data_IF_285072629384
#
_entry.id   IF_285072629384
#
_cell.length_a   1.000
_cell.length_b   1.000
_cell.length_c   1.000
_cell.angle_alpha   90.00
_cell.angle_beta   90.00
_cell.angle_gamma   90.00
#
_symmetry.space_group_name_H-M   'P 1'
#
loop_
_entity.id
_entity.type
_entity.pdbx_description
1 polymer ?
#
# COMPACT_ATOMS: atom_id res chain seq x y z
N UNK A 1 0.24 -21.78 13.68
CA UNK A 1 -0.49 -22.73 12.65
C UNK A 1 0.23 -23.18 11.81
N UNK A 2 0.13 -24.52 10.54
CA UNK A 2 0.95 -24.47 9.83
C UNK A 2 0.57 -24.32 8.33
N UNK A 3 1.81 -23.94 7.54
CA UNK A 3 1.03 -23.28 6.20
C UNK A 3 0.56 -24.28 5.49
N UNK A 4 -0.82 -24.28 4.70
CA UNK A 4 -1.25 -25.90 3.86
C UNK A 4 -0.65 -26.03 2.80
N UNK A 5 0.47 -24.87 2.36
CA UNK A 5 0.90 -25.45 0.97
C UNK A 5 2.34 -26.04 1.00
N UNK A 6 2.80 -25.66 2.18
CA UNK A 6 4.34 -26.40 2.31
C UNK A 6 4.91 -27.03 3.64
N UNK A 7 3.70 -26.61 4.75
CA UNK A 7 3.75 -27.34 5.92
C UNK A 7 4.68 -26.55 7.27
N UNK A 8 5.73 -25.80 6.71
CA UNK A 8 6.11 -24.67 7.65
C UNK A 8 5.25 -24.11 9.01
N UNK A 9 6.03 -24.29 9.61
CA UNK A 9 5.29 -23.60 11.20
C UNK A 9 5.38 -22.15 10.98
N UNK A 10 4.58 -21.55 11.06
CA UNK A 10 3.83 -20.05 10.96
C UNK A 10 3.55 -19.13 12.93
N UNK A 11 3.87 -18.38 12.56
CA UNK A 11 2.76 -17.55 13.92
C UNK A 11 1.53 -17.05 13.84
N UNK A 12 0.69 -17.52 14.63
CA UNK A 12 -0.24 -17.71 14.60
C UNK A 12 -0.65 -15.75 14.68
N UNK A 13 -2.07 -15.49 13.56
CA UNK A 13 -1.85 -14.78 12.87
C UNK A 13 -1.43 -13.84 11.42
N UNK A 14 -0.41 -15.17 11.01
CA UNK A 14 -0.04 -14.63 9.77
C UNK A 14 -0.83 -14.72 8.84
N UNK A 15 -0.90 -13.39 7.54
CA UNK A 15 -1.94 -13.73 6.51
C UNK A 15 -1.31 -14.30 5.70
N UNK A 16 0.10 -14.96 5.45
CA UNK A 16 0.60 -15.43 3.89
C UNK A 16 1.84 -16.19 4.73
N UNK A 17 2.01 -17.13 4.13
CA UNK A 17 3.87 -18.04 4.31
C UNK A 17 5.02 -17.54 3.86
N UNK A 18 5.85 -17.01 4.43
CA UNK A 18 7.19 -16.30 4.41
C UNK A 18 7.90 -17.10 3.53
N UNK A 19 7.03 -18.56 3.63
CA UNK A 19 8.52 -19.34 2.51
C UNK A 19 7.40 -19.78 1.65
N UNK A 20 6.46 -20.09 1.43
CA UNK A 20 6.43 -19.77 -0.37
C UNK A 20 5.07 -19.46 -0.76
N UNK A 21 5.25 -17.94 0.17
CA UNK A 21 3.28 -17.27 -0.65
C UNK A 21 2.60 -16.89 -0.26
N UNK A 22 2.15 -18.45 0.06
CA UNK A 22 0.65 -18.84 0.58
C UNK A 22 0.10 -17.82 1.32
N UNK A 23 -1.18 -17.38 0.69
CA UNK A 23 -1.91 -16.81 1.52
C UNK A 23 -3.04 -17.65 1.90
N UNK A 24 -2.66 -17.43 3.79
CA UNK A 24 -3.89 -18.44 4.62
C UNK A 24 -5.33 -17.41 4.52
N UNK A 25 -6.09 -18.24 4.65
CA UNK A 25 -7.50 -17.69 4.33
C UNK A 25 -7.87 -17.43 6.00
N UNK A 26 -8.11 -16.83 6.92
CA UNK A 26 -9.07 -16.40 7.96
C UNK A 26 -10.33 -17.02 7.60
N UNK A 27 -10.78 -18.15 8.39
CA UNK A 27 -12.25 -18.56 8.46
C UNK A 27 -12.54 -17.83 9.53
N UNK A 28 -13.43 -16.82 10.04
CA UNK A 28 -14.21 -16.35 10.60
C UNK A 28 -14.60 -17.12 11.54
N UNK A 29 -14.66 -17.94 12.47
CA UNK A 29 -15.21 -18.69 13.34
C UNK A 29 -16.21 -17.91 14.38
N UNK A 30 -17.15 -17.10 14.49
CA UNK A 30 -17.91 -16.47 15.08
C UNK A 30 -18.88 -17.70 15.96
N UNK A 31 -17.58 -17.48 17.70
CA UNK A 31 -17.87 -18.08 18.58
C UNK A 31 -19.26 -17.45 19.25
N UNK A 32 -20.19 -17.91 19.45
CA UNK A 32 -21.09 -17.69 20.19
C UNK A 32 -21.00 -17.64 21.64
N UNK A 33 -20.32 -16.92 22.67
CA UNK A 33 -20.61 -17.39 24.01
C UNK A 33 -21.67 -17.22 24.57
N UNK A 34 -22.14 -18.04 25.32
CA UNK A 34 -23.62 -17.98 26.12
C UNK A 34 -23.09 -17.16 27.74
N UNK A 35 -24.11 -16.27 27.74
CA UNK A 35 -23.98 -15.34 28.83
C UNK A 35 -24.68 -15.93 30.02
N UNK A 36 -24.45 -16.26 30.74
CA UNK A 36 -25.09 -16.89 32.33
C UNK A 36 -25.64 -15.94 33.03
N UNK A 37 -27.36 -16.03 33.16
CA UNK A 37 -27.86 -15.41 34.26
C UNK A 37 -27.76 -15.81 35.50
N UNK A 38 -27.74 -14.25 35.66
CA UNK A 38 -26.85 -14.49 37.93
C UNK A 38 -28.25 -13.01 38.24
N UNK A 39 -28.82 -13.79 39.27
CA UNK A 39 -29.88 -13.01 39.98
C UNK A 39 -29.29 -12.28 40.67
N UNK A 40 -29.33 -10.99 41.09
CA UNK A 40 -28.89 -10.56 42.44
C UNK A 40 -30.17 -9.58 43.06
N UNK A 41 -31.02 -9.89 43.76
CA UNK A 41 -31.95 -9.14 44.88
C UNK A 41 -30.79 -8.51 46.06
N UNK A 42 -31.17 -7.06 45.86
CA UNK A 42 -31.18 -6.65 47.31
C UNK A 42 -32.12 -5.47 47.34
N UNK A 43 -32.97 -5.26 47.98
CA UNK A 43 -33.98 -4.17 48.91
C UNK A 43 -32.60 -3.05 49.88
N UNK A 44 -33.31 -2.29 49.66
CA UNK A 44 -33.96 -1.44 50.86
C UNK A 44 -33.57 0.32 50.71
N UNK A 45 -34.71 0.61 50.91
CA UNK A 45 -35.46 1.60 51.82
C UNK A 45 -34.17 3.01 52.05
N UNK A 46 -34.35 4.43 51.57
CA UNK A 46 -34.46 5.30 52.43
C UNK A 46 -35.64 6.42 52.22
N UNK A 47 -36.72 6.61 52.58
CA UNK A 47 -37.18 7.79 52.91
C UNK A 47 -36.79 9.27 53.29
N UNK A 48 -37.01 10.39 52.51
CA UNK A 48 -37.10 11.61 52.63
C UNK A 48 -37.98 12.48 52.41
N UNK A 49 -38.37 13.22 52.84
CA UNK A 49 -40.00 13.81 52.26
C UNK A 49 -39.93 15.14 51.22
N UNK A 50 -41.17 15.29 50.88
CA UNK A 50 -41.69 16.55 49.77
C UNK A 50 -41.17 17.54 50.39
N UNK A 51 -40.48 18.59 49.56
CA UNK A 51 -40.73 20.08 49.99
C UNK A 51 -40.80 20.62 48.19
N UNK A 52 -41.56 21.43 48.15
CA UNK A 52 -42.05 21.87 46.47
C UNK A 52 -41.41 22.56 45.20
N UNK A 53 -41.82 21.75 44.59
CA UNK A 53 -40.70 22.27 43.17
C UNK A 53 -41.39 22.91 42.18
N UNK A 54 -41.00 23.99 42.08
CA UNK A 54 -41.31 25.30 41.31
C UNK A 54 -40.82 24.78 39.62
N UNK A 55 -42.27 24.48 38.97
CA UNK A 55 -42.04 24.19 37.77
C UNK A 55 -41.74 24.86 36.56
N UNK A 56 -40.51 24.67 36.11
CA UNK A 56 -39.77 25.44 35.22
C UNK A 56 -39.27 24.57 33.98
N UNK A 57 -40.50 23.90 33.64
CA UNK A 57 -40.06 22.99 32.36
C UNK A 57 -40.07 23.83 30.75
N UNK A 58 -39.12 24.36 30.62
CA UNK A 58 -39.22 25.28 28.90
C UNK A 58 -38.52 24.16 28.74
N UNK A 59 -39.15 23.37 27.88
CA UNK A 59 -38.20 22.47 26.72
C UNK A 59 -37.67 23.12 25.43
N UNK A 60 -36.86 23.43 25.65
CA UNK A 60 -36.59 24.26 23.63
C UNK A 60 -36.85 22.90 23.02
N UNK A 61 -37.72 23.11 22.34
CA UNK A 61 -38.00 22.32 20.78
C UNK A 61 -36.68 22.35 20.29
N UNK A 62 -36.40 21.29 19.91
CA UNK A 62 -35.57 20.89 18.61
C UNK A 62 -35.90 21.66 17.32
N UNK A 63 -34.78 22.30 16.62
CA UNK A 63 -35.72 22.12 15.26
C UNK A 63 -36.20 21.16 14.46
N UNK A 64 -37.09 20.98 14.37
CA UNK A 64 -37.65 19.65 13.65
C UNK A 64 -37.15 20.07 11.84
N UNK A 65 -36.63 19.77 11.27
CA UNK A 65 -36.20 19.87 9.72
C UNK A 65 -37.18 19.32 9.00
N UNK A 66 -37.65 20.27 8.27
CA UNK A 66 -39.01 19.63 7.42
C UNK A 66 -38.77 19.04 6.69
N UNK A 67 -39.73 18.51 5.72
CA UNK A 67 -39.87 17.25 5.24
C UNK A 67 -38.77 17.62 4.06
N UNK A 68 -39.18 18.50 3.32
CA UNK A 68 -38.04 18.75 2.19
C UNK A 68 -36.54 18.93 2.40
N UNK A 69 -36.18 19.19 3.43
CA UNK A 69 -34.60 19.24 4.00
C UNK A 69 -34.38 17.94 4.20
N UNK A 70 -35.21 16.68 4.89
CA UNK A 70 -34.80 15.62 4.78
C UNK A 70 -34.52 14.89 3.73
N UNK A 71 -35.27 14.77 2.66
CA UNK A 71 -35.34 14.38 1.38
C UNK A 71 -33.76 15.29 1.01
N UNK A 72 -33.15 16.54 1.19
CA UNK A 72 -32.37 16.85 0.56
C UNK A 72 -31.19 16.29 0.86
N UNK A 73 -31.19 16.14 2.34
CA UNK A 73 -29.76 15.39 3.02
C UNK A 73 -30.00 14.21 2.52
N UNK A 74 -31.23 13.08 2.64
CA UNK A 74 -31.56 12.05 1.84
C UNK A 74 -30.55 12.18 0.56
N UNK A 75 -30.92 12.92 -0.29
CA UNK A 75 -30.41 12.75 -1.76
C UNK A 75 -28.97 13.23 -1.96
N UNK A 76 -28.60 14.33 -1.24
CA UNK A 76 -26.78 14.36 -0.80
C UNK A 76 -26.06 13.65 -0.31
N UNK A 77 -26.59 12.19 0.69
CA UNK A 77 -25.92 11.34 1.51
C UNK A 77 -25.75 10.44 0.61
N UNK A 78 -26.99 9.74 -0.51
CA UNK A 78 -27.16 8.86 -1.55
C UNK A 78 -25.48 9.44 -2.69
N UNK A 79 -26.06 10.81 -2.52
CA UNK A 79 -24.84 11.24 -3.80
C UNK A 79 -23.83 11.11 -3.47
N UNK A 80 -23.34 11.24 -2.07
CA UNK A 80 -21.88 11.31 -1.72
C UNK A 80 -21.27 9.73 -1.28
N UNK A 81 -22.30 9.27 -1.35
CA UNK A 81 -22.07 7.75 -0.86
C UNK A 81 -22.17 6.75 -2.16
N UNK A 82 -22.67 6.92 -3.30
CA UNK A 82 -22.47 7.02 -4.89
C UNK A 82 -20.93 7.45 -5.17
N UNK A 83 -20.70 8.53 -4.90
CA UNK A 83 -19.46 8.92 -5.15
C UNK A 83 -18.21 8.61 -4.33
N UNK A 84 -18.54 7.80 -3.89
CA UNK A 84 -17.35 7.02 -2.32
C UNK A 84 -17.47 5.86 -3.31
N UNK A 85 -18.58 5.37 -3.92
CA UNK A 85 -18.90 3.51 -4.18
C UNK A 85 -18.35 3.80 -5.61
N UNK A 86 -18.51 4.97 -6.59
CA UNK A 86 -17.93 4.78 -7.36
C UNK A 86 -16.67 4.37 -7.52
N UNK A 87 -15.92 2.81 -7.92
CA UNK A 87 -15.12 2.46 -7.44
C UNK A 87 -14.26 3.57 -8.16
N UNK A 88 -12.75 3.71 -7.97
CA UNK A 88 -11.54 4.53 -8.85
C UNK A 88 -11.56 3.11 -9.30
N UNK A 89 -12.11 2.63 -9.90
CA UNK A 89 -11.66 1.91 -11.23
C UNK A 89 -10.70 2.61 -11.93
N UNK A 90 -9.20 2.75 -11.50
CA UNK A 90 -8.45 2.89 -11.94
C UNK A 90 -8.52 2.22 -13.39
N UNK A 91 -8.84 2.88 -14.36
CA UNK A 91 -9.12 2.00 -15.85
C UNK A 91 -7.64 1.41 -16.21
N UNK A 92 -8.07 -0.24 -16.43
CA UNK A 92 -6.60 -0.59 -16.51
C UNK A 92 -6.21 -0.44 -18.12
N UNK A 93 -4.96 -0.07 -18.42
CA UNK A 93 -4.69 1.07 -19.16
C UNK A 93 -3.37 -0.22 -19.59
N UNK A 94 -3.80 -0.83 -21.56
CA UNK A 94 -2.29 -0.65 -21.96
C UNK A 94 -1.53 -0.15 -22.53
N UNK A 95 -0.36 -0.53 -22.41
CA UNK A 95 0.47 0.78 -23.03
C UNK A 95 1.97 -0.23 -24.29
N UNK A 96 1.95 0.27 -25.43
CA UNK A 96 2.53 -0.96 -26.02
C UNK A 96 4.07 -0.30 -26.52
N UNK A 97 4.94 -0.60 -26.84
CA UNK A 97 6.37 0.32 -27.01
C UNK A 97 7.30 0.38 -25.57
N UNK A 98 6.88 -0.07 -24.59
CA UNK A 98 8.18 0.15 -23.74
C UNK A 98 8.98 -0.46 -23.92
N UNK A 99 10.07 -0.54 -23.87
CA UNK A 99 11.21 -1.32 -23.80
C UNK A 99 11.57 -1.58 -22.48
N UNK A 100 12.96 -2.15 -22.49
CA UNK A 100 13.68 -2.58 -20.97
C UNK A 100 14.16 -1.37 -20.30
N UNK A 101 14.42 -1.36 -18.63
CA UNK A 101 15.21 -0.21 -18.13
C UNK A 101 16.75 -0.14 -18.66
N UNK A 102 16.86 0.91 -18.57
CA UNK A 102 18.25 1.34 -18.89
C UNK A 102 19.17 1.69 -17.97
N UNK A 103 19.93 0.69 -17.37
CA UNK A 103 21.10 0.64 -16.32
C UNK A 103 22.22 0.24 -16.69
N UNK A 104 23.09 1.28 -16.44
CA UNK A 104 24.34 1.41 -16.61
C UNK A 104 25.18 1.85 -15.19
N UNK A 105 26.53 0.57 -15.07
CA UNK A 105 27.33 0.72 -13.67
C UNK A 105 27.55 2.31 -13.44
N UNK A 106 27.48 2.82 -12.42
CA UNK A 106 27.72 4.39 -11.84
C UNK A 106 29.38 3.97 -10.23
N UNK A 107 29.39 4.62 -9.75
CA UNK A 107 29.90 5.17 -8.23
C UNK A 107 29.60 6.61 -7.92
N UNK A 108 30.01 6.44 -6.63
CA UNK A 108 29.19 7.81 -5.79
C UNK A 108 28.39 7.42 -4.60
N UNK A 109 28.36 8.66 -3.89
CA UNK A 109 27.28 8.74 -2.46
C UNK A 109 26.83 9.74 -2.26
N UNK A 110 25.72 9.85 -1.69
CA UNK A 110 24.99 11.29 -1.23
C UNK A 110 25.04 10.62 -0.02
N UNK A 111 24.83 11.88 1.29
CA UNK A 111 24.77 12.13 2.66
C UNK A 111 23.28 12.77 2.69
N UNK A 112 21.73 11.80 3.15
CA UNK A 112 20.96 12.97 3.17
C UNK A 112 20.81 12.76 4.67
N UNK A 113 19.49 12.92 5.66
CA UNK A 113 19.26 13.06 6.79
C UNK A 113 17.29 12.95 6.97
N UNK A 114 16.98 11.62 7.22
CA UNK A 114 15.80 11.18 7.60
C UNK A 114 15.13 10.65 8.45
N UNK A 115 14.15 11.15 9.43
CA UNK A 115 14.04 10.37 10.47
C UNK A 115 14.37 10.28 11.76
N UNK A 116 15.47 10.41 11.87
CA UNK A 116 16.89 10.84 12.82
C UNK A 116 17.52 10.07 12.51
N UNK A 117 17.81 9.47 11.47
CA UNK A 117 19.01 8.62 10.51
C UNK A 117 19.97 9.64 9.51
N UNK A 118 21.29 9.70 10.19
CA UNK A 118 22.00 9.85 9.06
C UNK A 118 22.43 8.55 8.08
N UNK A 119 21.96 9.07 6.69
CA UNK A 119 21.83 7.90 5.77
C UNK A 119 22.83 8.37 4.45
N UNK A 120 23.40 7.35 4.60
CA UNK A 120 24.41 7.03 3.10
C UNK A 120 23.69 6.13 1.93
N UNK A 121 23.98 7.16 0.75
CA UNK A 121 23.09 6.87 -0.43
C UNK A 121 24.44 6.42 -1.71
N UNK A 122 25.02 4.80 -1.50
CA UNK A 122 25.29 4.31 -2.67
C UNK A 122 25.24 4.43 -3.82
N UNK A 123 25.25 4.94 -4.77
CA UNK A 123 25.16 4.92 -6.29
C UNK A 123 25.77 3.51 -6.44
N UNK A 124 24.99 2.54 -7.64
CA UNK A 124 25.59 1.46 -8.09
C UNK A 124 25.11 1.47 -9.43
N UNK A 125 24.23 1.81 -9.85
CA UNK A 125 24.22 2.09 -11.37
C UNK A 125 23.12 3.57 -11.83
N UNK A 126 23.17 4.26 -12.93
CA UNK A 126 22.16 4.92 -13.46
C UNK A 126 21.17 4.07 -13.53
N UNK A 127 19.92 4.83 -13.32
CA UNK A 127 18.43 4.14 -13.41
C UNK A 127 17.87 5.08 -14.43
N UNK A 128 17.27 5.02 -15.68
CA UNK A 128 15.91 5.47 -16.27
C UNK A 128 15.01 4.42 -16.56
N UNK A 129 13.64 4.53 -16.50
CA UNK A 129 13.04 3.43 -16.64
C UNK A 129 11.28 4.16 -16.64
N UNK A 130 11.17 3.88 -18.29
CA UNK A 130 9.60 4.00 -19.25
C UNK A 130 9.37 3.04 -18.58
N UNK A 131 7.93 3.37 -17.80
CA UNK A 131 7.02 2.19 -17.33
C UNK A 131 5.37 2.73 -16.87
N UNK A 132 4.63 2.00 -17.18
CA UNK A 132 3.19 1.48 -16.71
C UNK A 132 3.45 1.65 -15.63
N UNK A 133 2.52 2.32 -14.24
CA UNK A 133 2.36 2.03 -12.79
C UNK A 133 1.28 1.29 -12.75
N UNK A 134 1.72 -0.19 -12.69
CA UNK A 134 0.11 -1.25 -12.33
C UNK A 134 -0.50 -0.93 -11.24
N UNK A 135 0.43 -0.65 -9.99
CA UNK A 135 0.40 -0.68 -8.27
C UNK A 135 0.96 0.24 -7.96
N UNK A 136 0.37 0.91 -6.70
CA UNK A 136 1.14 1.34 -5.79
C UNK A 136 0.43 1.41 -4.11
N UNK A 137 1.47 1.44 -3.20
CA UNK A 137 1.46 1.34 -2.19
C UNK A 137 2.44 2.52 -0.84
N UNK A 138 1.02 3.46 -0.24
CA UNK A 138 2.00 4.44 0.84
C UNK A 138 2.13 3.91 1.97
N UNK A 139 2.69 4.17 2.78
CA UNK A 139 3.52 3.51 4.02
C UNK A 139 3.24 4.90 4.84
N UNK A 140 2.76 4.90 5.59
CA UNK A 140 2.49 6.35 7.13
C UNK A 140 2.91 6.10 8.24
N UNK A 141 3.78 4.58 8.62
CA UNK A 141 4.13 4.26 9.92
C UNK A 141 5.81 5.27 10.51
N UNK A 142 6.04 4.87 11.46
CA UNK A 142 7.32 5.40 12.25
C UNK A 142 8.56 4.79 12.17
N UNK A 143 8.59 3.34 11.48
CA UNK A 143 9.72 2.76 11.00
C UNK A 143 10.76 3.73 9.98
N UNK A 144 11.92 3.87 10.15
CA UNK A 144 12.60 4.14 9.07
C UNK A 144 12.80 4.14 8.10
N UNK A 145 12.63 2.47 7.48
CA UNK A 145 11.94 2.27 6.19
C UNK A 145 10.75 2.94 5.79
N UNK A 146 9.57 3.26 6.06
CA UNK A 146 8.44 4.00 5.87
C UNK A 146 8.59 5.45 5.66
N UNK A 147 10.12 6.16 6.47
CA UNK A 147 10.29 7.61 6.42
C UNK A 147 11.23 7.51 5.08
N UNK A 148 11.95 6.72 5.00
CA UNK A 148 12.72 6.85 3.48
C UNK A 148 12.53 6.55 2.42
N UNK A 149 11.39 5.50 2.67
CA UNK A 149 10.76 4.93 1.29
C UNK A 149 9.12 4.91 1.26
N UNK A 150 8.89 6.25 1.64
CA UNK A 150 7.33 6.05 1.37
C UNK A 150 6.16 5.62 0.55
N UNK A 151 6.36 5.12 -0.31
CA UNK A 151 6.10 4.89 -1.52
C UNK A 151 6.68 3.48 -2.46
N UNK A 152 5.60 2.68 -2.11
CA UNK A 152 6.03 1.67 -3.51
C UNK A 152 5.93 1.85 -4.79
N UNK A 153 6.16 1.49 -5.91
CA UNK A 153 5.27 1.84 -7.43
C UNK A 153 5.75 0.14 -7.85
N UNK A 154 4.70 -0.54 -8.27
CA UNK A 154 4.81 -1.48 -8.96
C UNK A 154 4.72 -0.96 -10.57
N UNK A 155 6.23 -1.38 -11.32
CA UNK A 155 6.02 -0.67 -12.86
C UNK A 155 5.96 -2.07 -13.58
N UNK A 156 5.57 -2.06 -14.83
CA UNK A 156 5.28 -2.62 -15.64
C UNK A 156 5.97 -2.52 -16.97
N UNK A 157 6.43 -3.15 -17.36
CA UNK A 157 7.27 -2.56 -19.44
C UNK A 157 6.57 -4.17 -20.36
N UNK A 158 7.50 -3.89 -21.75
CA UNK A 158 6.77 -5.30 -22.47
C UNK A 158 5.72 -5.13 -22.76
N UNK A 159 5.38 -6.59 -22.81
CA UNK A 159 3.76 -7.21 -23.02
C UNK A 159 3.60 -7.40 -21.84
N UNK A 160 3.62 -7.12 -20.61
CA UNK A 160 3.36 -7.19 -19.62
C UNK A 160 2.64 -5.75 -19.65
N UNK A 161 2.97 -4.46 -19.64
CA UNK A 161 2.71 -3.25 -19.83
C UNK A 161 1.03 -3.50 -21.46
N UNK A 162 1.57 -3.60 -22.23
CA UNK A 162 0.90 -3.78 -23.20
C UNK A 162 -0.40 -4.14 -22.89
N UNK A 163 -0.71 -5.89 -22.40
CA UNK A 163 -1.72 -6.27 -22.14
C UNK A 163 -2.53 -6.39 -20.94
N UNK A 164 -1.88 -4.79 -19.61
CA UNK A 164 -2.62 -4.81 -18.50
C UNK A 164 -4.04 -4.51 -18.75
N UNK A 165 -4.76 -4.22 -20.05
CA UNK A 165 -6.04 -4.03 -19.86
C UNK A 165 -6.89 -4.95 -20.29
N UNK A 166 -5.88 -5.83 -20.96
CA UNK A 166 -6.81 -7.41 -21.55
C UNK A 166 -6.79 -8.27 -20.32
N UNK A 167 -5.27 -8.50 -20.07
CA UNK A 167 -5.01 -9.63 -18.45
C UNK A 167 -5.34 -9.21 -17.39
N UNK A 168 -5.76 -9.93 -16.66
CA UNK A 168 -6.12 -9.78 -15.18
C UNK A 168 -5.06 -10.22 -14.14
N UNK A 169 -3.91 -9.26 -14.03
CA UNK A 169 -2.69 -9.95 -13.14
C UNK A 169 -3.46 -9.97 -12.06
N UNK A 170 -4.27 -9.44 -11.53
CA UNK A 170 -4.40 -9.00 -9.86
C UNK A 170 -3.71 -8.40 -9.05
N UNK A 171 -3.03 -7.33 -9.43
CA UNK A 171 -1.93 -6.62 -8.34
C UNK A 171 -2.10 -6.31 -7.72
N UNK A 172 -0.98 -6.72 -6.37
CA UNK A 172 -1.27 -6.20 -5.00
C UNK A 172 0.29 -6.37 -4.69
N UNK A 173 0.17 -5.35 -3.28
CA UNK A 173 1.32 -5.13 -2.75
C UNK A 173 1.09 -4.96 -1.41
N UNK A 174 2.18 -5.41 -0.94
CA UNK A 174 2.13 -5.67 0.97
C UNK A 174 3.81 -6.42 1.59
N UNK A 175 3.74 -5.75 2.31
CA UNK A 175 4.96 -6.22 3.08
C UNK A 175 6.53 -5.78 2.07
N UNK A 176 6.60 -4.57 1.51
CA UNK A 176 7.73 -3.77 0.56
C UNK A 176 7.93 -4.91 -0.46
N UNK A 177 6.41 -6.06 -0.86
CA UNK A 177 6.35 -6.69 -2.52
C UNK A 177 5.61 -6.35 -2.96
N UNK A 178 5.72 -6.49 -4.43
CA UNK A 178 4.31 -6.72 -5.26
C UNK A 178 4.44 -8.25 -5.86
N UNK A 179 2.72 -8.49 -5.76
CA UNK A 179 2.46 -9.92 -6.57
C UNK A 179 1.35 -9.64 -7.40
N UNK A 180 1.25 -10.80 -8.87
CA UNK A 180 0.46 -10.90 -9.48
C UNK A 180 -0.05 -12.21 -9.39
N UNK A 181 -1.33 -12.75 -10.12
CA UNK A 181 -1.82 -13.74 -10.38
C UNK A 181 -2.13 -13.74 -11.43
N UNK A 182 -2.26 -14.60 -12.01
CA UNK A 182 -2.90 -15.07 -13.57
C UNK A 182 -3.01 -16.07 -13.66
N UNK A 183 -4.26 -17.09 -14.30
CA UNK A 183 -4.38 -18.17 -15.04
C UNK A 183 -3.72 -18.53 -15.92
N UNK A 184 -3.80 -19.87 -16.70
CA UNK A 184 -2.62 -19.95 -17.72
C UNK A 184 -3.22 -19.89 -18.61
N UNK A 185 -4.31 -19.60 -19.26
CA UNK A 185 -4.84 -18.79 -20.40
C UNK A 185 -4.42 -17.48 -20.43
N UNK A 186 -4.09 -16.36 -19.02
CA UNK A 186 -3.74 -15.61 -19.05
C UNK A 186 -2.42 -15.12 -19.50
N UNK A 187 -1.51 -16.35 -18.40
CA UNK A 187 -0.37 -16.66 -18.59
C UNK A 187 0.40 -16.55 -20.30
N UNK A 188 -0.60 -17.79 -21.51
CA UNK A 188 -0.45 -17.34 -23.11
C UNK A 188 -0.10 -16.64 -23.82
N UNK A 189 -1.19 -15.52 -23.20
CA UNK A 189 -1.58 -14.12 -23.68
C UNK A 189 0.31 -13.02 -23.45
N UNK A 190 0.98 -13.24 -22.51
CA UNK A 190 1.80 -12.54 -22.20
C UNK A 190 2.96 -13.08 -22.03
N UNK A 191 3.13 -14.32 -22.42
CA UNK A 191 4.45 -14.75 -23.04
C UNK A 191 4.76 -15.74 -21.89
N UNK A 192 4.09 -16.03 -20.99
CA UNK A 192 4.34 -17.30 -20.22
C UNK A 192 5.10 -16.80 -18.64
N UNK A 193 5.31 -17.29 -17.50
CA UNK A 193 5.43 -16.84 -15.80
C UNK A 193 6.65 -15.88 -15.89
N UNK A 194 7.99 -16.65 -16.82
CA UNK A 194 9.57 -16.26 -16.87
C UNK A 194 9.43 -14.65 -16.84
N UNK A 195 8.64 -15.00 -18.67
CA UNK A 195 8.58 -13.51 -18.73
C UNK A 195 7.46 -12.47 -18.36
N UNK A 196 6.33 -12.62 -17.22
CA UNK A 196 6.07 -11.80 -16.53
C UNK A 196 7.01 -11.57 -15.19
N UNK A 197 7.66 -12.28 -14.77
CA UNK A 197 8.10 -12.02 -13.95
C UNK A 197 9.91 -10.97 -13.95
N UNK A 198 10.13 -11.38 -15.54
CA UNK A 198 10.91 -10.57 -15.49
C UNK A 198 10.84 -8.99 -16.57
N UNK A 199 9.40 -8.81 -16.35
CA UNK A 199 9.23 -7.69 -16.91
C UNK A 199 7.98 -6.52 -16.27
N UNK A 200 8.24 -7.59 -14.63
CA UNK A 200 7.32 -5.96 -13.81
C UNK A 200 8.54 -5.56 -12.69
N UNK A 201 8.26 -4.94 -11.92
CA UNK A 201 9.50 -4.75 -11.01
C UNK A 201 8.41 -3.81 -9.35
N UNK A 202 8.35 -4.31 -8.13
CA UNK A 202 8.48 -3.03 -6.97
C UNK A 202 9.59 -2.23 -6.77
N UNK A 203 9.24 -0.93 -6.52
CA UNK A 203 9.95 0.16 -6.47
C UNK A 203 10.30 0.28 -5.31
N UNK A 204 11.10 0.92 -4.78
CA UNK A 204 11.00 1.74 -3.17
C UNK A 204 12.15 2.98 -3.62
N UNK A 205 10.66 4.04 -3.56
CA UNK A 205 11.39 5.42 -3.87
C UNK A 205 11.45 6.42 -3.00
N UNK A 206 13.07 6.51 -3.14
CA UNK A 206 13.71 7.46 -2.50
C UNK A 206 14.03 8.86 -3.02
N UNK A 207 13.34 9.91 -2.25
CA UNK A 207 13.42 11.53 -2.72
C UNK A 207 14.83 12.01 -2.92
N UNK A 208 15.28 12.30 -4.17
CA UNK A 208 16.05 13.65 -3.76
C UNK A 208 16.52 15.08 -3.13
N UNK A 209 15.07 15.08 -3.44
CA UNK A 209 14.79 16.03 -2.58
C UNK A 209 13.21 16.57 -2.67
N UNK A 210 13.12 17.68 -1.71
CA UNK A 210 11.47 17.90 -1.58
C UNK A 210 10.27 18.02 -3.02
N UNK A 211 10.94 18.49 -3.90
CA UNK A 211 10.56 18.73 -5.47
C UNK A 211 9.92 17.52 -5.78
N UNK A 212 11.13 16.38 -5.67
CA UNK A 212 11.06 15.04 -6.49
C UNK A 212 9.95 14.10 -5.20
N UNK A 213 10.23 14.20 -4.39
CA UNK A 213 9.03 13.89 -2.94
C UNK A 213 8.02 14.14 -3.40
N UNK A 214 7.29 15.53 -3.80
CA UNK A 214 5.86 16.07 -4.45
C UNK A 214 5.55 14.89 -5.52
N UNK A 215 6.50 14.63 -6.31
CA UNK A 215 6.37 14.16 -7.74
C UNK A 215 5.77 12.93 -7.37
N UNK A 216 6.95 11.61 -6.92
CA UNK A 216 6.27 10.53 -6.18
C UNK A 216 5.28 10.52 -5.56
N UNK A 217 4.84 11.42 -4.31
CA UNK A 217 3.53 11.22 -3.59
C UNK A 217 2.33 11.29 -4.80
N UNK A 218 2.37 11.94 -6.17
CA UNK A 218 1.75 12.18 -7.13
C UNK A 218 1.12 10.84 -7.92
N UNK A 219 2.47 9.96 -8.06
CA UNK A 219 2.29 8.98 -8.74
C UNK A 219 1.02 7.71 -8.30
N UNK A 220 0.40 7.51 -9.65
CA UNK A 220 -1.10 6.45 -9.09
C UNK A 220 -1.11 5.43 -10.59
N UNK A 221 -1.40 4.27 -9.70
CA UNK A 221 -2.23 3.23 -10.61
C UNK A 221 -2.52 3.79 -11.94
N UNK A 222 -2.34 3.61 -13.03
CA UNK A 222 -2.53 3.73 -14.71
C UNK A 222 -1.46 4.53 -15.18
N UNK A 223 -0.82 5.35 -14.18
CA UNK A 223 0.03 7.04 -15.51
C UNK A 223 1.35 5.86 -15.77
N UNK A 224 1.76 6.68 -17.10
CA UNK A 224 2.49 6.28 -17.63
C UNK A 224 3.73 7.29 -17.52
N UNK A 225 4.64 6.94 -16.74
CA UNK A 225 6.02 7.68 -16.52
C UNK A 225 7.13 7.30 -16.81
N UNK A 226 7.83 8.21 -16.80
CA UNK A 226 9.40 7.94 -17.05
C UNK A 226 10.32 8.60 -15.30
N UNK A 227 10.81 7.36 -15.32
CA UNK A 227 11.22 7.90 -13.55
C UNK A 227 13.09 7.78 -13.53
N UNK A 228 13.33 8.77 -13.66
CA UNK A 228 14.85 8.54 -13.54
C UNK A 228 15.96 9.01 -12.11
N UNK A 229 17.05 8.42 -11.86
CA UNK A 229 17.76 7.89 -10.70
C UNK A 229 18.29 7.01 -10.69
N UNK A 230 19.35 6.54 -9.68
CA UNK A 230 20.01 5.73 -9.15
C UNK A 230 19.87 4.33 -8.49
N UNK A 231 19.94 3.26 -8.75
CA UNK A 231 19.61 1.79 -7.91
C UNK A 231 20.75 2.26 -7.12
N UNK A 232 20.37 2.26 -5.65
CA UNK A 232 21.19 2.19 -4.48
C UNK A 232 21.58 1.26 -3.06
N UNK A 233 22.35 1.28 -2.61
CA UNK A 233 22.11 1.08 -1.56
C UNK A 233 22.21 1.53 -0.24
N UNK A 234 21.52 1.39 0.60
CA UNK A 234 21.49 2.51 2.01
C UNK A 234 22.58 1.71 2.91
N UNK A 235 23.29 2.54 3.98
CA UNK A 235 23.37 2.56 4.98
C UNK A 235 23.58 3.75 6.27
N UNK A 236 22.57 3.45 7.08
CA UNK A 236 22.28 4.60 7.90
C UNK A 236 22.38 4.17 9.49
N UNK A 237 22.85 5.53 10.42
CA UNK A 237 22.71 5.38 12.05
C UNK A 237 22.27 6.62 12.16
N UNK A 238 21.55 6.31 13.56
CA UNK A 238 21.11 7.15 14.11
C UNK A 238 21.91 7.57 16.13
N UNK A 239 21.23 8.69 16.15
CA UNK A 239 21.98 8.95 17.45
C UNK A 239 22.35 8.15 18.62
N UNK A 240 21.65 7.14 18.60
CA UNK A 240 21.83 6.27 19.75
C UNK A 240 22.55 4.81 19.29
N UNK A 241 23.31 4.74 17.80
CA UNK A 241 24.01 3.68 17.47
C UNK A 241 23.18 2.59 16.84
N UNK A 242 22.24 3.18 16.53
CA UNK A 242 21.12 2.14 15.92
C UNK A 242 21.25 2.00 14.38
N UNK A 243 21.68 0.70 14.07
CA UNK A 243 22.17 0.69 11.96
C UNK A 243 21.06 -0.12 11.50
N UNK A 244 20.85 0.45 9.88
CA UNK A 244 19.64 0.15 9.41
C UNK A 244 20.43 -0.16 8.34
N UNK A 245 20.48 -1.21 7.08
CA UNK A 245 21.05 -1.42 6.19
C UNK A 245 19.91 -1.92 4.96
N UNK A 246 20.04 -1.43 3.69
CA UNK A 246 18.96 -1.96 2.54
C UNK A 246 19.36 -1.88 1.45
N UNK A 247 19.26 -3.06 0.47
CA UNK A 247 20.33 -3.29 -0.46
C UNK A 247 18.92 -3.35 -1.82
N UNK A 248 19.35 -2.60 -3.09
CA UNK A 248 18.89 -2.68 -3.70
C UNK A 248 19.00 -4.36 -4.89
N UNK A 249 18.12 -4.65 -5.74
CA UNK A 249 18.38 -5.69 -6.81
C UNK A 249 18.97 -4.90 -7.93
N UNK A 250 19.80 -5.68 -8.76
CA UNK A 250 20.14 -4.80 -9.86
C UNK A 250 20.38 -6.06 -10.99
N UNK A 251 19.42 -7.13 -10.54
CA UNK A 251 19.37 -8.16 -12.04
C UNK A 251 17.55 -8.31 -12.30
N UNK A 252 17.18 -8.89 -13.06
CA UNK A 252 15.72 -9.21 -13.31
C UNK A 252 15.61 -10.95 -13.25
N UNK A 253 16.55 -11.64 -13.04
CA UNK A 253 16.44 -13.02 -12.85
C UNK A 253 16.46 -13.39 -10.82
N UNK A 254 15.86 -12.46 -9.84
CA UNK A 254 16.25 -12.71 -8.82
C UNK A 254 14.53 -12.67 -8.27
N UNK A 255 14.06 -13.56 -7.36
CA UNK A 255 12.53 -13.09 -6.71
C UNK A 255 13.19 -13.46 -5.01
N UNK A 256 12.01 -13.05 -4.60
CA UNK A 256 11.60 -13.32 -2.81
C UNK A 256 12.53 -11.82 -2.29
N UNK A 257 12.95 -12.10 -1.31
CA UNK A 257 13.77 -10.97 -0.41
C UNK A 257 14.63 -10.84 -1.26
N UNK A 258 14.61 -9.06 -1.41
CA UNK A 258 15.70 -8.53 -1.95
C UNK A 258 15.91 -8.59 -3.31
N UNK A 259 14.75 -8.61 -4.18
CA UNK A 259 14.14 -8.60 -5.53
C UNK A 259 13.66 -7.76 -5.57
N UNK A 260 13.67 -6.34 -5.10
CA UNK A 260 13.06 -4.90 -5.29
C UNK A 260 14.24 -4.20 -5.84
N UNK A 261 13.85 -3.44 -6.38
CA UNK A 261 14.76 -2.21 -6.57
C UNK A 261 14.69 -1.01 -5.57
N UNK A 262 16.06 -0.37 -5.11
CA UNK A 262 15.84 0.61 -4.18
C UNK A 262 16.13 1.30 -5.27
N UNK A 263 15.28 2.69 -5.41
CA UNK A 263 15.76 3.54 -6.70
C UNK A 263 16.17 5.32 -5.48
N UNK A 264 16.86 6.08 -5.65
CA UNK A 264 17.12 6.97 -5.30
C UNK A 264 16.91 8.22 -6.67
N UNK A 265 15.64 8.24 -6.49
CA UNK A 265 14.98 9.09 -7.73
C UNK A 265 15.31 10.80 -7.91
N UNK A 266 15.82 11.04 -9.14
CA UNK A 266 16.29 12.61 -9.17
C UNK A 266 15.23 13.34 -10.30
N UNK A 267 14.66 12.42 -11.16
CA UNK A 267 12.78 12.72 -11.30
C UNK A 267 12.04 11.95 -11.67
N UNK A 268 10.74 12.33 -11.94
CA UNK A 268 9.79 11.62 -12.58
C UNK A 268 8.91 12.08 -13.87
N UNK A 269 8.69 11.93 -15.19
CA UNK A 269 8.29 12.80 -15.80
C UNK A 269 7.00 11.90 -16.18
N UNK A 270 5.80 12.61 -16.23
CA UNK A 270 4.44 11.79 -17.04
C UNK A 270 4.69 12.60 -18.67
N UNK A 271 4.06 10.82 -19.09
CA UNK A 271 4.10 11.05 -20.68
C UNK A 271 2.70 11.02 -21.14
N UNK A 272 1.85 11.35 -20.49
CA UNK A 272 0.66 11.96 -20.72
C UNK A 272 -0.45 11.65 -19.40
#
# INVERSE_FOLDING_TARGET
MKCPNCDKILPDNTDFCDNCGYFIEKTNVVHTEETPTGNYVTSNLFNIPNESIINVNKKKKKPSLSQKQLIIISVCIVLLALLAIVPKIGVRRGISGIGEPIQEETTGYTEINVGGYEVSVYKLYTYEIEALVVHTKNYYGFEFSQKLAPKDVALAWGDVAKYNDKVNFHWRQGQRRCYCRLNEEDLNIVGGLDYVMSHFSNNHLIASDKSVKRKIKKIKKGDHIILTGFLVNIDAENDSGKYYLWDTSTTRDDDGDGACELIFVTDVKWLD
#
